data_IF_682503061974
#
_entry.id   IF_682503061974
#
_cell.length_a   1.000
_cell.length_b   1.000
_cell.length_c   1.000
_cell.angle_alpha   90.00
_cell.angle_beta   90.00
_cell.angle_gamma   90.00
#
_symmetry.space_group_name_H-M   'P 1'
#
loop_
_entity.id
_entity.type
_entity.pdbx_description
1 polymer ?
#
# COMPACT_ATOMS: atom_id res chain seq x y z
N UNK A 1 -6.57 8.89 -15.23
CA UNK A 1 -5.99 7.80 -14.04
C UNK A 1 -4.85 8.25 -14.24
N UNK A 2 -4.19 9.23 -12.99
CA UNK A 2 -3.08 9.75 -12.92
C UNK A 2 -2.04 8.59 -12.48
N UNK A 3 -0.60 9.38 -13.74
CA UNK A 3 0.94 8.17 -13.63
C UNK A 3 1.33 8.93 -12.02
N UNK A 4 1.68 8.16 -11.16
CA UNK A 4 2.55 8.29 -10.30
C UNK A 4 3.66 8.88 -10.72
N UNK A 5 4.86 9.71 -9.55
CA UNK A 5 5.76 10.30 -9.69
C UNK A 5 6.47 10.51 -8.10
N UNK A 6 7.39 10.53 -8.08
CA UNK A 6 8.31 10.95 -6.29
C UNK A 6 7.64 12.30 -5.48
N UNK A 7 7.29 12.22 -4.71
CA UNK A 7 6.97 13.53 -4.15
C UNK A 7 5.15 13.21 -4.08
N UNK A 8 4.58 12.46 -5.06
CA UNK A 8 2.84 12.78 -4.95
C UNK A 8 2.86 11.81 -3.54
N UNK A 9 1.66 11.73 -2.95
CA UNK A 9 1.04 11.19 -1.68
C UNK A 9 0.94 9.97 -2.31
N UNK A 10 1.42 8.56 -1.63
CA UNK A 10 0.75 7.63 -1.81
C UNK A 10 -0.63 7.79 -1.92
N UNK A 11 -1.39 6.94 -3.17
CA UNK A 11 -2.88 6.79 -3.06
C UNK A 11 -3.11 5.65 -2.10
N UNK A 12 -4.95 5.96 -1.48
CA UNK A 12 -5.31 4.91 -0.44
C UNK A 12 -5.37 3.73 -1.03
N UNK A 13 -5.43 2.91 -0.51
CA UNK A 13 -5.95 1.28 -0.68
C UNK A 13 -6.46 0.46 0.75
N UNK A 14 -7.43 0.07 0.05
CA UNK A 14 -7.72 -1.20 1.04
C UNK A 14 -8.07 -2.86 0.59
N UNK A 15 -7.09 -3.61 1.12
CA UNK A 15 -7.17 -4.89 1.20
C UNK A 15 -6.97 -5.82 1.84
N UNK A 16 -7.29 -7.34 1.65
CA UNK A 16 -7.70 -8.45 2.53
C UNK A 16 -5.73 -9.08 2.89
N UNK A 17 -5.40 -9.32 3.81
CA UNK A 17 -3.98 -9.79 3.68
C UNK A 17 -4.19 -11.04 4.00
N UNK A 18 -3.57 -12.04 4.00
CA UNK A 18 -2.99 -13.46 3.52
C UNK A 18 -3.97 -14.23 5.16
N UNK A 19 -4.32 -13.70 5.83
CA UNK A 19 -5.08 -13.70 6.72
C UNK A 19 -6.66 -13.66 6.99
N UNK A 20 -6.48 -12.86 5.82
CA UNK A 20 -8.32 -12.24 5.89
C UNK A 20 -8.28 -10.59 6.34
N UNK A 21 -7.59 -10.54 6.90
CA UNK A 21 -7.56 -9.19 7.47
C UNK A 21 -7.67 -8.03 6.80
N UNK A 22 -8.58 -6.86 6.84
CA UNK A 22 -8.51 -5.99 6.55
C UNK A 22 -7.15 -4.64 6.51
N UNK A 23 -6.08 -4.33 5.76
CA UNK A 23 -5.65 -3.68 6.28
C UNK A 23 -5.24 -2.21 4.87
N UNK A 24 -5.22 -1.06 5.62
CA UNK A 24 -5.29 0.34 4.99
C UNK A 24 -4.21 0.99 4.99
N UNK A 25 -3.96 1.53 3.90
CA UNK A 25 -2.70 1.94 3.58
C UNK A 25 -3.16 3.57 4.80
N UNK A 26 -3.80 4.05 4.61
CA UNK A 26 -4.17 5.04 6.23
C UNK A 26 -3.99 4.69 7.34
N UNK A 27 -3.75 3.65 7.47
CA UNK A 27 -3.26 3.36 9.16
C UNK A 27 -2.36 3.61 9.77
N UNK A 28 -1.05 3.64 8.20
CA UNK A 28 0.23 3.68 9.06
C UNK A 28 0.75 4.96 8.50
N UNK A 29 -0.18 6.33 8.13
CA UNK A 29 0.19 7.48 8.08
C UNK A 29 0.97 7.77 9.46
N UNK A 30 2.08 8.71 9.42
CA UNK A 30 1.91 9.44 10.38
C UNK A 30 3.07 8.66 11.52
N UNK A 31 2.76 7.43 11.51
CA UNK A 31 2.75 6.51 12.42
C UNK A 31 4.91 5.69 12.58
N UNK A 32 4.75 5.68 11.14
CA UNK A 32 6.43 4.92 10.34
C UNK A 32 6.14 4.86 8.91
N UNK A 33 7.88 5.18 8.28
CA UNK A 33 8.17 4.66 7.02
C UNK A 33 7.28 3.64 6.44
N UNK A 34 6.88 3.53 5.45
CA UNK A 34 6.37 2.60 4.96
C UNK A 34 6.76 2.02 3.39
N UNK A 35 7.15 0.64 3.14
CA UNK A 35 7.64 0.28 2.05
C UNK A 35 6.46 -0.90 1.36
N UNK A 36 6.36 -0.04 0.13
CA UNK A 36 5.11 -1.10 -0.92
C UNK A 36 5.99 -2.02 -2.28
N UNK A 37 5.68 -3.64 -1.96
CA UNK A 37 6.94 -4.17 -2.66
C UNK A 37 5.88 -5.08 -3.77
N UNK A 38 5.50 -4.77 -4.78
CA UNK A 38 4.92 -5.53 -5.95
C UNK A 38 6.08 -6.87 -6.31
N UNK A 39 5.72 -7.95 -5.63
CA UNK A 39 6.11 -9.08 -6.00
C UNK A 39 5.69 -10.26 -7.35
N UNK A 40 6.55 -10.47 -8.01
CA UNK A 40 6.24 -11.10 -9.30
C UNK A 40 6.53 -13.15 -8.57
N UNK A 41 6.09 -13.75 -8.97
CA UNK A 41 6.16 -14.94 -9.03
C UNK A 41 5.17 -15.84 -8.24
N UNK A 42 4.35 -15.40 -7.38
CA UNK A 42 3.27 -16.32 -6.23
C UNK A 42 1.92 -16.07 -7.78
N UNK A 43 1.81 -17.27 -8.56
CA UNK A 43 0.99 -17.76 -9.29
C UNK A 43 -0.07 -18.79 -7.99
#
# INVERSE_FOLDING_TARGET
MTRLSPGHPAPDFELEDVHGRTVRLADFRGRQPVVLVFLRGFA
#
